data_IF_231155536359
#
_entry.id   IF_231155536359
#
_cell.length_a   1.000
_cell.length_b   1.000
_cell.length_c   1.000
_cell.angle_alpha   90.00
_cell.angle_beta   90.00
_cell.angle_gamma   90.00
#
_symmetry.space_group_name_H-M   'P 1'
#
loop_
_entity.id
_entity.type
_entity.pdbx_description
1 polymer ?
#
# COMPACT_ATOMS: atom_id res chain seq x y z
N UNK A 1 34.94 18.29 5.12
CA UNK A 1 33.91 17.02 5.16
C UNK A 1 33.52 17.91 6.29
N UNK A 2 31.95 17.95 5.69
CA UNK A 2 30.74 18.00 6.95
C UNK A 2 30.67 16.92 8.07
N UNK A 3 31.24 16.90 8.84
CA UNK A 3 30.22 15.57 10.00
C UNK A 3 29.15 15.70 10.42
N UNK A 4 28.36 16.69 10.22
CA UNK A 4 27.27 16.82 10.76
C UNK A 4 26.42 16.19 9.14
N UNK A 5 26.97 16.30 7.78
CA UNK A 5 26.28 15.64 6.78
C UNK A 5 26.41 14.09 6.76
N UNK A 6 27.62 13.83 7.13
CA UNK A 6 27.89 12.39 7.63
C UNK A 6 26.91 11.59 8.52
N UNK A 7 26.31 12.36 9.89
CA UNK A 7 25.82 12.04 10.63
C UNK A 7 24.18 12.38 10.10
N UNK A 8 23.65 12.95 9.58
CA UNK A 8 22.05 12.97 8.39
C UNK A 8 22.19 11.91 7.65
N UNK A 9 23.24 11.62 6.73
CA UNK A 9 23.28 10.71 5.99
C UNK A 9 23.01 9.66 6.81
N UNK A 10 23.68 8.95 7.93
CA UNK A 10 23.75 7.70 8.31
C UNK A 10 22.05 7.49 8.96
N UNK A 11 22.06 8.86 9.69
CA UNK A 11 20.06 8.61 10.10
C UNK A 11 19.78 8.35 9.32
N UNK A 12 19.74 8.73 7.79
CA UNK A 12 18.80 8.30 7.07
C UNK A 12 18.66 7.13 6.68
N UNK A 13 20.00 6.88 6.09
CA UNK A 13 20.20 5.43 6.04
C UNK A 13 19.46 4.21 7.16
N UNK A 14 19.75 4.84 8.06
CA UNK A 14 19.15 4.14 9.22
C UNK A 14 17.30 3.79 9.21
N UNK A 15 16.88 5.28 8.83
CA UNK A 15 15.56 5.36 8.57
C UNK A 15 15.34 4.21 8.02
N UNK A 16 16.11 4.34 6.66
CA UNK A 16 15.52 3.52 5.52
C UNK A 16 15.57 2.73 5.41
N UNK A 17 16.63 1.81 6.60
CA UNK A 17 16.43 0.53 6.87
C UNK A 17 15.52 -0.25 7.59
N UNK A 18 14.45 0.93 8.54
CA UNK A 18 14.17 1.02 9.76
C UNK A 18 12.50 0.47 9.04
N UNK A 19 12.17 1.61 7.84
CA UNK A 19 10.89 1.40 7.28
C UNK A 19 11.29 0.64 6.24
N UNK A 20 12.13 -0.21 5.76
CA UNK A 20 12.04 -1.59 4.92
C UNK A 20 11.69 -2.39 5.81
N UNK A 21 11.71 -2.44 6.51
CA UNK A 21 11.65 -3.45 8.24
C UNK A 21 9.77 -3.23 8.69
N UNK A 22 9.85 -2.15 8.21
CA UNK A 22 8.04 -1.88 9.03
C UNK A 22 7.16 -3.35 8.46
N UNK A 23 6.91 -3.74 9.60
CA UNK A 23 5.80 -4.40 9.29
C UNK A 23 4.45 -4.47 10.01
N UNK A 24 3.15 -4.57 9.54
CA UNK A 24 2.02 -4.19 10.02
C UNK A 24 0.85 -5.08 9.89
N UNK A 25 0.34 -5.67 11.01
CA UNK A 25 -1.08 -6.26 10.82
C UNK A 25 -1.90 -5.81 10.15
N UNK A 26 -2.60 -6.84 8.86
CA UNK A 26 -4.07 -6.41 8.62
C UNK A 26 -4.74 -7.47 8.30
N UNK A 27 -6.20 -7.28 8.77
CA UNK A 27 -6.88 -8.87 8.19
C UNK A 27 -7.49 -9.30 7.02
N UNK A 28 -7.26 -10.11 6.76
CA UNK A 28 -7.23 -10.67 5.15
C UNK A 28 -8.49 -11.79 5.42
N UNK A 29 -9.61 -11.67 4.78
CA UNK A 29 -10.70 -12.77 5.47
C UNK A 29 -11.28 -13.03 6.36
N UNK A 30 -10.48 -12.16 7.62
CA UNK A 30 -11.19 -12.38 9.20
C UNK A 30 -10.23 -12.90 9.53
N UNK A 31 -8.65 -12.81 9.31
CA UNK A 31 -7.73 -13.59 9.94
C UNK A 31 -6.46 -12.45 9.56
N UNK A 32 -5.59 -12.13 10.74
CA UNK A 32 -4.54 -10.98 10.55
C UNK A 32 -3.09 -11.92 10.00
N UNK A 33 -2.97 -11.13 8.76
CA UNK A 33 -1.98 -11.42 8.36
C UNK A 33 -0.82 -9.88 8.24
N UNK A 34 0.71 -10.41 8.07
CA UNK A 34 1.19 -9.70 8.09
C UNK A 34 1.97 -8.64 6.81
N UNK A 35 1.78 -7.73 6.95
CA UNK A 35 2.22 -7.08 6.08
C UNK A 35 3.64 -5.96 5.70
N UNK A 36 4.41 -6.65 4.84
CA UNK A 36 5.86 -5.75 4.43
C UNK A 36 5.20 -4.50 3.66
N UNK A 37 5.98 -3.44 3.94
CA UNK A 37 6.78 -2.33 2.98
C UNK A 37 7.30 -2.75 1.86
N UNK A 38 6.35 -2.63 1.00
CA UNK A 38 7.55 -2.50 -0.53
C UNK A 38 8.55 -1.51 -0.61
N UNK A 39 9.53 -2.01 -1.88
CA UNK A 39 10.37 -1.04 -1.75
C UNK A 39 9.98 0.45 -2.24
N UNK A 40 11.31 1.41 -2.61
CA UNK A 40 10.94 2.24 -3.12
C UNK A 40 11.15 2.58 -4.71
N UNK A 41 11.36 1.57 -5.31
CA UNK A 41 11.11 1.21 -6.53
C UNK A 41 9.72 0.63 -7.01
N UNK A 42 9.43 -0.26 -6.74
CA UNK A 42 8.28 -0.70 -6.33
C UNK A 42 7.22 -0.06 -6.25
N UNK A 43 7.28 0.91 -4.80
CA UNK A 43 6.52 2.01 -4.77
C UNK A 43 5.79 3.13 -5.74
N UNK A 44 7.30 3.48 -6.50
CA UNK A 44 6.79 4.07 -8.11
C UNK A 44 5.89 3.44 -9.00
N UNK A 45 5.92 2.27 -9.60
CA UNK A 45 5.71 1.57 -9.82
C UNK A 45 3.93 1.84 -9.63
N UNK A 46 3.61 1.58 -8.30
CA UNK A 46 2.32 1.68 -8.20
C UNK A 46 1.50 3.33 -7.92
N UNK A 47 2.45 4.40 -7.80
CA UNK A 47 2.27 5.61 -7.87
C UNK A 47 1.80 5.38 -9.25
N UNK A 48 2.69 4.70 -10.47
CA UNK A 48 1.84 5.48 -11.64
C UNK A 48 0.53 4.63 -12.08
N UNK A 49 0.30 3.37 -11.83
CA UNK A 49 -0.78 2.46 -11.68
C UNK A 49 -2.11 3.12 -10.82
N UNK A 50 -2.15 4.03 -9.86
CA UNK A 50 -2.85 4.51 -9.18
C UNK A 50 -3.17 5.42 -10.22
N UNK A 51 -1.92 6.22 -10.38
CA UNK A 51 -2.80 7.49 -11.31
C UNK A 51 -2.91 7.12 -12.60
N UNK A 52 -2.92 6.22 -13.14
CA UNK A 52 -3.38 5.47 -14.47
C UNK A 52 -4.71 4.97 -13.86
N UNK A 53 -4.98 4.49 -13.21
CA UNK A 53 -6.58 4.19 -12.69
C UNK A 53 -7.26 4.97 -13.06
N UNK A 54 -8.22 4.84 -14.43
CA UNK A 54 -9.40 5.38 -14.87
C UNK A 54 -10.61 5.18 -14.36
N UNK A 55 -10.83 3.79 -13.37
CA UNK A 55 -12.40 3.81 -12.26
C UNK A 55 -12.02 2.30 -11.27
N UNK A 56 -13.45 2.06 -10.94
CA UNK A 56 -13.70 1.44 -10.00
C UNK A 56 -12.38 -0.03 -10.35
N UNK A 57 -12.76 -0.52 -11.60
CA UNK A 57 -12.25 -1.86 -12.07
C UNK A 57 -10.43 -1.91 -11.61
N UNK A 58 -9.84 -0.44 -12.37
CA UNK A 58 -8.85 -0.44 -12.30
C UNK A 58 -8.05 -0.47 -10.58
N UNK A 59 -9.17 0.51 -10.17
CA UNK A 59 -8.06 1.01 -8.66
C UNK A 59 -8.58 -0.55 -7.77
N UNK A 60 -9.35 -1.04 -7.93
CA UNK A 60 -9.85 -3.17 -7.68
C UNK A 60 -8.31 -3.85 -8.12
N UNK A 61 -7.99 -3.49 -9.37
CA UNK A 61 -6.73 -4.39 -10.03
C UNK A 61 -5.45 -4.11 -9.01
N UNK A 62 -5.24 -2.97 -8.68
CA UNK A 62 -4.64 -2.56 -8.24
C UNK A 62 -4.14 -2.33 -6.51
N UNK A 63 -5.17 -2.53 -6.59
CA UNK A 63 -5.41 -3.01 -4.51
C UNK A 63 -4.78 -4.25 -4.64
N UNK A 64 -5.79 -5.36 -5.75
CA UNK A 64 -5.38 -6.66 -5.74
C UNK A 64 -3.83 -7.12 -5.75
N UNK A 65 -3.22 -6.49 -6.58
CA UNK A 65 -1.68 -6.43 -6.44
C UNK A 65 -0.97 -5.77 -5.42
N UNK A 66 -0.97 -4.83 -4.85
CA UNK A 66 -0.82 -4.29 -3.59
C UNK A 66 -0.80 -4.96 -2.64
N UNK A 67 -1.64 -5.47 -2.72
CA UNK A 67 -2.44 -6.49 -1.40
C UNK A 67 -1.71 -7.69 -1.44
N UNK A 68 -1.53 -8.66 -2.28
CA UNK A 68 -0.72 -9.87 -2.56
C UNK A 68 0.91 -9.26 -2.45
N UNK A 69 1.34 -8.05 -3.04
CA UNK A 69 2.87 -7.97 -3.28
C UNK A 69 3.45 -8.04 -1.67
N UNK A 70 2.28 -7.13 -0.86
CA UNK A 70 2.78 -6.69 0.53
C UNK A 70 2.82 -7.94 1.85
N UNK A 71 2.04 -9.10 1.45
CA UNK A 71 1.76 -10.01 2.16
C UNK A 71 2.31 -11.07 1.84
N UNK A 72 3.42 -12.08 2.25
CA UNK A 72 4.06 -13.47 2.10
C UNK A 72 3.34 -14.25 1.80
N UNK A 73 2.39 -14.35 3.10
CA UNK A 73 1.03 -15.46 3.41
C UNK A 73 -0.23 -16.15 2.21
N UNK A 74 -0.05 -14.71 1.58
CA UNK A 74 -0.74 -14.97 0.50
C UNK A 74 0.27 -15.21 -0.65
N UNK A 75 1.54 -15.35 -0.89
CA UNK A 75 2.40 -16.11 -1.93
C UNK A 75 2.94 -17.35 -1.74
N UNK A 76 2.40 -17.95 -0.41
CA UNK A 76 2.40 -19.19 -0.54
C UNK A 76 1.80 -20.14 -1.45
N UNK A 77 2.93 -21.35 -2.05
CA UNK A 77 1.87 -21.69 -3.22
C UNK A 77 1.41 -23.35 -2.73
N UNK A 78 1.27 -23.67 -0.97
CA UNK A 78 0.54 -24.77 -0.19
C UNK A 78 -0.60 -24.38 -0.24
N UNK A 79 -1.40 -22.39 -0.36
CA UNK A 79 -2.33 -21.90 -0.02
C UNK A 79 -2.91 -21.33 -1.60
N UNK A 80 -1.88 -21.77 -2.56
CA UNK A 80 -2.21 -21.48 -3.89
C UNK A 80 -2.97 -22.79 -4.20
N UNK A 81 -2.47 -23.64 -4.24
CA UNK A 81 -2.70 -24.94 -4.59
C UNK A 81 -4.09 -25.65 -4.15
N UNK A 82 -4.55 -25.36 -2.46
CA UNK A 82 -5.27 -25.40 -1.66
C UNK A 82 -6.43 -24.03 -2.20
N UNK A 83 -6.43 -23.41 -2.76
CA UNK A 83 -7.37 -22.64 -3.19
C UNK A 83 -7.65 -22.81 -4.86
N UNK A 84 -7.22 -23.53 -5.49
CA UNK A 84 -6.96 -23.91 -6.61
C UNK A 84 -7.46 -22.56 -7.72
N UNK A 85 -6.01 -21.54 -7.23
CA UNK A 85 -5.48 -20.50 -8.50
C UNK A 85 -4.29 -21.05 -9.15
N UNK A 86 -4.44 -20.63 -10.71
CA UNK A 86 -3.62 -20.49 -11.43
C UNK A 86 -2.65 -18.99 -11.30
N UNK A 87 -3.39 -18.02 -11.34
CA UNK A 87 -2.78 -16.79 -11.39
C UNK A 87 -2.77 -16.26 -9.94
N UNK A 88 -1.82 -16.15 -9.34
CA UNK A 88 -1.42 -15.55 -8.14
C UNK A 88 -2.35 -14.22 -7.99
N UNK A 89 -2.56 -13.48 -8.09
CA UNK A 89 -3.24 -12.59 -7.85
C UNK A 89 -4.96 -12.78 -7.82
N UNK A 90 -5.37 -14.06 -8.19
CA UNK A 90 -6.90 -14.46 -7.60
C UNK A 90 -6.57 -14.79 -6.24
N UNK A 91 -5.44 -15.56 -5.33
CA UNK A 91 -5.14 -15.54 -4.16
C UNK A 91 -6.42 -14.53 -3.26
N UNK A 92 -6.13 -13.54 -3.69
CA UNK A 92 -7.05 -12.34 -2.84
C UNK A 92 -8.43 -12.14 -3.31
N UNK A 93 -8.73 -12.22 -4.39
CA UNK A 93 -9.81 -11.93 -4.98
C UNK A 93 -10.84 -13.72 -4.28
N UNK A 94 -10.04 -14.54 -3.98
CA UNK A 94 -10.74 -15.59 -3.25
C UNK A 94 -11.14 -15.57 -1.92
N UNK A 95 -10.23 -14.66 -1.12
CA UNK A 95 -10.55 -14.91 0.25
C UNK A 95 -11.33 -13.46 0.42
N UNK A 96 -11.18 -12.78 -0.30
CA UNK A 96 -12.24 -11.17 -0.01
C UNK A 96 -12.92 -10.99 -0.94
N UNK A 97 -14.68 -10.10 -0.48
CA UNK A 97 -15.33 -9.52 -1.25
C UNK A 97 -14.42 -7.85 -1.96
N UNK A 98 -15.04 -7.56 -2.98
CA UNK A 98 -14.60 -6.06 -3.89
C UNK A 98 -14.53 -5.53 -2.81
N UNK A 99 -15.17 -4.93 -1.78
CA UNK A 99 -15.47 -3.75 -0.70
C UNK A 99 -14.22 -4.41 0.30
N UNK A 100 -13.52 -5.51 0.98
CA UNK A 100 -13.43 -5.55 1.60
C UNK A 100 -11.50 -5.25 0.99
N UNK A 101 -11.31 -5.50 -0.35
CA UNK A 101 -10.01 -5.15 -1.27
C UNK A 101 -9.96 -3.72 -1.16
N UNK A 102 -11.14 -3.15 -1.47
CA UNK A 102 -10.85 -1.48 -1.81
C UNK A 102 -10.70 -1.21 -0.39
N UNK A 103 -11.82 -1.47 0.71
CA UNK A 103 -11.08 -1.02 1.96
C UNK A 103 -9.21 -1.16 2.64
N UNK A 104 -8.83 -2.55 2.18
CA UNK A 104 -7.57 -2.87 2.43
C UNK A 104 -6.57 -2.07 1.78
N UNK A 105 -6.78 -2.04 0.20
CA UNK A 105 -5.84 -1.98 -0.82
C UNK A 105 -5.69 -0.14 -0.21
N UNK A 106 -7.16 0.64 0.04
CA UNK A 106 -6.65 2.12 0.27
C UNK A 106 -6.07 2.01 1.89
N UNK A 107 -6.43 1.22 2.51
CA UNK A 107 -5.48 1.44 4.16
C UNK A 107 -4.05 1.05 3.72
N UNK A 108 -3.31 -0.10 2.82
CA UNK A 108 -2.19 0.09 2.79
C UNK A 108 -1.25 1.20 1.95
N UNK A 109 -2.49 1.30 1.12
CA UNK A 109 -1.89 2.64 0.35
C UNK A 109 -1.46 3.81 0.79
N UNK A 110 -2.22 4.08 2.20
CA UNK A 110 -1.95 5.31 3.07
C UNK A 110 -0.94 5.02 4.05
N UNK A 111 -0.74 3.42 4.59
CA UNK A 111 0.29 3.28 5.46
C UNK A 111 1.69 3.32 4.52
N UNK A 112 1.62 3.34 3.22
CA UNK A 112 2.85 3.03 2.95
C UNK A 112 3.20 4.53 1.90
N UNK A 113 2.19 5.56 2.35
CA UNK A 113 2.25 6.99 1.82
C UNK A 113 2.14 7.40 0.65
N UNK A 114 1.29 6.39 0.00
CA UNK A 114 1.24 6.64 -1.73
C UNK A 114 -0.55 7.36 -1.63
N UNK A 115 -0.91 7.50 -0.88
CA UNK A 115 -2.54 8.01 -0.86
C UNK A 115 -2.16 8.82 0.49
N UNK A 116 -3.28 10.36 0.61
CA UNK A 116 -2.98 10.95 1.87
C UNK A 116 -4.09 10.40 2.70
N UNK A 117 -3.58 10.56 3.76
CA UNK A 117 -4.05 10.57 5.17
C UNK A 117 -5.69 10.67 4.69
N UNK A 118 -6.66 9.94 5.52
CA UNK A 118 -8.36 10.60 5.53
C UNK A 118 -8.46 11.59 6.35
N UNK A 119 -8.23 12.26 6.98
CA UNK A 119 -8.06 13.67 7.39
C UNK A 119 -7.48 14.67 6.06
N UNK A 120 -6.39 14.65 4.87
CA UNK A 120 -5.92 15.76 4.08
C UNK A 120 -7.13 15.79 3.28
N UNK A 121 -7.52 15.43 3.09
CA UNK A 121 -8.70 16.11 1.66
C UNK A 121 -9.54 16.93 2.29
N UNK A 122 -9.67 16.72 3.46
CA UNK A 122 -10.73 17.68 4.03
C UNK A 122 -10.09 19.27 4.14
N UNK A 123 -8.70 19.18 4.62
CA UNK A 123 -8.00 20.35 5.32
C UNK A 123 -7.64 21.04 3.59
N UNK A 124 -7.81 20.35 2.38
CA UNK A 124 -6.94 21.03 0.86
C UNK A 124 -8.53 21.72 0.60
N UNK A 125 -9.34 20.73 0.74
CA UNK A 125 -11.14 21.15 0.22
C UNK A 125 -11.26 22.79 0.74
N UNK A 126 -11.04 22.53 2.78
CA UNK A 126 -11.11 23.80 3.29
C UNK A 126 -10.41 24.66 3.33
N UNK A 127 -9.06 24.44 2.71
CA UNK A 127 -8.24 25.50 2.01
C UNK A 127 -8.41 26.40 1.02
N UNK A 128 -8.66 25.45 0.32
CA UNK A 128 -9.10 26.14 -0.97
C UNK A 128 -10.52 26.86 -0.84
N UNK A 129 -11.72 26.23 -0.30
CA UNK A 129 -12.63 27.23 -0.18
C UNK A 129 -12.77 28.40 0.68
N UNK A 130 -11.73 28.81 1.26
CA UNK A 130 -11.10 29.44 2.03
C UNK A 130 -10.03 30.85 1.71
N UNK A 131 -9.46 30.24 0.21
CA UNK A 131 -8.92 30.71 -0.70
C UNK A 131 -10.10 31.67 -1.67
N UNK A 132 -11.12 31.27 -2.01
CA UNK A 132 -11.99 31.22 -2.87
C UNK A 132 -13.21 32.78 -2.17
N UNK A 133 -12.54 33.01 -0.99
CA UNK A 133 -14.01 33.75 -0.08
C UNK A 133 -13.31 35.29 0.30
N UNK A 134 -11.66 35.43 -0.51
CA UNK A 134 -10.81 36.66 0.10
C UNK A 134 -10.57 37.29 -1.56
#
# INVERSE_FOLDING_TARGET
>A
MDKKLLEQLAARAEQKEKDRLEVKAFSVGGVDMLFHKPAQADQLDYVEAINEASGARDSVAVSVSLIYDCCRDLQDPALHEALGVTDPYDTVRRLMDIREIDKLGAALARWIGLLPDSGEKQSRAEQLEAAAKN
#
